data_IF_850713012094
#
_entry.id   IF_850713012094
#
_cell.length_a   1.000
_cell.length_b   1.000
_cell.length_c   1.000
_cell.angle_alpha   90.00
_cell.angle_beta   90.00
_cell.angle_gamma   90.00
#
_symmetry.space_group_name_H-M   'P 1'
#
loop_
_entity.id
_entity.type
_entity.pdbx_description
1 polymer ?
#
# COMPACT_ATOMS: atom_id res chain seq x y z
N UNK A 1 18.46 34.02 29.77
CA UNK A 1 16.83 33.28 29.98
C UNK A 1 16.76 32.47 29.44
N UNK A 2 16.73 30.81 29.72
CA UNK A 2 16.78 29.99 28.70
C UNK A 2 14.91 29.32 29.02
N UNK A 3 14.39 29.42 28.09
CA UNK A 3 13.01 28.81 28.17
C UNK A 3 12.73 27.59 28.85
N UNK A 4 11.95 27.82 30.26
CA UNK A 4 12.03 26.36 30.91
C UNK A 4 10.81 25.29 30.12
N UNK A 5 11.34 24.25 29.84
CA UNK A 5 10.70 23.12 29.32
C UNK A 5 9.38 22.60 30.04
N UNK A 6 8.39 22.80 29.64
CA UNK A 6 7.04 22.74 30.44
C UNK A 6 6.82 20.99 29.93
N UNK A 7 7.52 19.97 30.94
CA UNK A 7 7.22 18.81 30.51
C UNK A 7 5.77 18.36 30.67
N UNK A 8 5.64 18.48 28.85
CA UNK A 8 3.87 17.58 28.61
C UNK A 8 3.77 16.22 29.27
N UNK A 9 2.88 16.03 30.17
CA UNK A 9 2.66 14.73 30.49
C UNK A 9 2.41 13.62 29.44
N UNK A 10 2.29 12.61 29.20
CA UNK A 10 1.56 11.81 28.21
C UNK A 10 1.55 10.43 28.46
N UNK A 11 0.59 9.73 27.75
CA UNK A 11 0.47 8.17 27.86
C UNK A 11 0.36 7.38 26.71
N UNK A 12 1.90 6.35 26.78
CA UNK A 12 1.97 5.71 25.08
C UNK A 12 0.32 4.79 24.55
N UNK A 13 0.23 5.17 23.86
CA UNK A 13 -0.97 4.58 23.58
C UNK A 13 -1.14 2.80 22.98
N UNK A 14 -1.99 2.13 23.83
CA UNK A 14 -2.05 0.39 23.26
C UNK A 14 -2.15 -0.35 21.87
N UNK A 15 -2.03 0.81 21.27
CA UNK A 15 -2.09 0.98 19.78
C UNK A 15 -3.62 1.03 19.24
N UNK A 16 -4.65 1.18 20.09
CA UNK A 16 -6.00 1.42 19.60
C UNK A 16 -6.15 2.65 20.94
N UNK A 17 -6.97 4.52 20.45
CA UNK A 17 -6.85 5.39 21.09
C UNK A 17 -8.42 5.06 21.47
N UNK A 18 -9.22 4.31 21.18
CA UNK A 18 -10.42 4.15 21.56
C UNK A 18 -10.52 3.49 22.38
N UNK A 19 -9.63 2.13 22.61
CA UNK A 19 -9.51 1.29 23.91
C UNK A 19 -9.08 2.07 25.14
N UNK A 20 -7.74 3.17 24.67
CA UNK A 20 -7.35 4.26 25.85
C UNK A 20 -8.38 5.05 25.93
N UNK A 21 -9.63 5.37 25.65
CA UNK A 21 -10.58 6.57 26.08
C UNK A 21 -11.50 5.61 26.43
N UNK A 22 -11.80 4.32 26.61
CA UNK A 22 -12.42 3.82 27.22
C UNK A 22 -13.81 3.68 26.50
N UNK A 23 -13.95 3.66 25.34
CA UNK A 23 -15.36 3.95 24.35
C UNK A 23 -15.77 2.25 24.31
N UNK A 24 -17.08 2.02 24.67
CA UNK A 24 -17.76 0.50 24.75
C UNK A 24 -17.29 -0.52 23.64
N UNK A 25 -17.08 0.35 22.33
CA UNK A 25 -16.51 -1.01 21.41
C UNK A 25 -15.60 -0.40 20.60
N UNK A 26 -14.36 -0.35 21.05
CA UNK A 26 -13.04 0.01 21.02
C UNK A 26 -12.35 -0.65 19.08
N UNK A 27 -12.50 -2.02 18.98
CA UNK A 27 -12.04 -2.32 17.80
C UNK A 27 -13.12 -1.93 16.30
N UNK A 28 -14.61 -1.70 16.88
CA UNK A 28 -15.26 -1.29 16.04
C UNK A 28 -15.39 0.12 15.33
N UNK A 29 -15.16 0.77 17.06
CA UNK A 29 -14.45 2.11 16.69
C UNK A 29 -13.39 2.83 15.45
N UNK A 30 -12.17 1.70 16.16
CA UNK A 30 -10.89 2.15 15.28
C UNK A 30 -11.09 1.56 13.89
N UNK A 31 -12.19 0.55 13.76
CA UNK A 31 -11.83 -0.16 12.23
C UNK A 31 -12.96 0.93 11.28
N UNK A 32 -13.88 1.48 12.05
CA UNK A 32 -14.61 2.81 11.37
C UNK A 32 -13.92 3.92 10.72
N UNK A 33 -13.22 4.11 11.98
CA UNK A 33 -12.01 5.30 12.07
C UNK A 33 -11.26 5.05 10.79
N UNK A 34 -10.69 4.11 10.46
CA UNK A 34 -9.75 3.87 9.39
C UNK A 34 -10.11 3.91 8.25
N UNK A 35 -11.47 2.98 8.44
CA UNK A 35 -12.17 3.09 6.93
C UNK A 35 -12.83 4.41 6.37
N UNK A 36 -12.90 4.89 7.43
CA UNK A 36 -13.21 6.41 6.66
C UNK A 36 -12.20 6.95 6.26
N UNK A 37 -11.33 7.35 7.32
CA UNK A 37 -9.61 7.83 6.48
C UNK A 37 -9.43 7.54 5.19
N UNK A 38 -9.93 6.39 4.89
CA UNK A 38 -9.44 5.63 3.46
C UNK A 38 -10.08 6.52 2.71
N UNK A 39 -11.70 5.98 2.85
CA UNK A 39 -12.47 6.88 2.07
C UNK A 39 -12.17 8.54 1.77
N UNK A 40 -12.13 9.16 3.02
CA UNK A 40 -11.68 10.25 2.68
C UNK A 40 -10.52 10.84 1.97
N UNK A 41 -9.30 9.88 2.02
CA UNK A 41 -7.94 10.41 1.30
C UNK A 41 -8.41 9.86 -0.37
N UNK A 42 -9.06 8.94 -0.52
CA UNK A 42 -9.74 8.65 -2.30
C UNK A 42 -9.87 9.63 -3.04
N UNK A 43 -11.27 10.22 -2.00
CA UNK A 43 -12.24 11.78 -2.39
C UNK A 43 -11.20 12.76 -2.64
N UNK A 44 -10.38 13.08 -1.55
CA UNK A 44 -9.18 13.75 -1.64
C UNK A 44 -8.63 13.91 -3.04
N UNK A 45 -7.87 12.36 -2.84
CA UNK A 45 -6.93 12.09 -4.16
C UNK A 45 -7.53 12.09 -5.48
N UNK A 46 -9.05 12.07 -5.53
CA UNK A 46 -9.50 12.17 -6.62
C UNK A 46 -10.25 13.82 -6.68
N UNK A 47 -9.94 14.54 -6.04
CA UNK A 47 -10.66 15.75 -6.31
C UNK A 47 -11.90 15.91 -6.03
N UNK A 48 -12.59 15.29 -5.68
CA UNK A 48 -14.07 14.91 -5.55
C UNK A 48 -14.50 16.32 -4.64
N UNK A 49 -15.24 16.98 -4.99
CA UNK A 49 -16.38 17.47 -4.08
C UNK A 49 -17.62 17.04 -3.34
N UNK A 50 -17.64 17.42 -2.27
CA UNK A 50 -18.70 17.15 -1.23
C UNK A 50 -19.91 16.54 -2.45
N UNK A 51 -20.47 17.23 -3.17
CA UNK A 51 -21.62 16.88 -4.20
C UNK A 51 -21.22 16.16 -4.85
N UNK A 52 -20.38 15.43 -5.75
CA UNK A 52 -19.46 14.69 -6.61
C UNK A 52 -19.50 13.15 -5.89
N UNK A 53 -19.03 13.51 -4.75
CA UNK A 53 -18.79 11.97 -3.27
C UNK A 53 -20.52 11.87 -2.95
N UNK A 54 -21.30 12.84 -3.02
CA UNK A 54 -22.69 12.06 -2.79
C UNK A 54 -23.14 11.85 -3.40
N UNK A 55 -23.30 11.81 -4.87
CA UNK A 55 -23.47 11.29 -6.10
C UNK A 55 -23.11 9.70 -6.14
N UNK A 56 -21.82 9.51 -6.03
CA UNK A 56 -20.77 8.68 -6.39
C UNK A 56 -20.86 7.69 -5.07
N UNK A 57 -21.50 8.06 -3.73
CA UNK A 57 -21.37 6.95 -2.57
C UNK A 57 -23.06 6.89 -2.49
N UNK A 58 -23.99 7.44 -2.97
CA UNK A 58 -25.02 7.68 -3.03
C UNK A 58 -25.65 7.61 -1.43
N UNK A 59 -25.51 9.07 -1.07
CA UNK A 59 -25.67 9.22 0.12
C UNK A 59 -25.76 11.71 0.23
N UNK A 60 -26.82 11.60 1.20
CA UNK A 60 -26.59 13.25 0.69
C UNK A 60 -25.54 13.50 1.34
N UNK A 61 -25.48 14.99 0.71
CA UNK A 61 -24.05 16.03 1.07
C UNK A 61 -23.84 16.28 2.14
N UNK A 62 -24.84 16.29 3.36
CA UNK A 62 -24.57 16.59 5.16
C UNK A 62 -23.65 15.16 5.63
N UNK A 63 -24.11 14.06 4.93
CA UNK A 63 -23.73 12.73 5.39
C UNK A 63 -22.35 12.66 4.48
N UNK A 64 -21.89 13.01 3.50
CA UNK A 64 -20.43 13.18 3.41
C UNK A 64 -19.36 13.89 4.16
N UNK A 65 -20.21 15.07 4.53
CA UNK A 65 -19.21 16.52 5.78
C UNK A 65 -18.98 15.42 7.02
N UNK A 66 -19.94 14.64 7.67
CA UNK A 66 -20.02 14.01 8.52
C UNK A 66 -18.87 12.59 9.07
N UNK A 67 -18.87 12.18 7.20
CA UNK A 67 -17.80 10.72 6.93
C UNK A 67 -16.01 11.77 6.96
N UNK A 68 -16.18 12.83 6.06
CA UNK A 68 -14.82 13.20 6.12
C UNK A 68 -14.20 13.93 7.49
N UNK A 69 -15.45 14.01 8.19
CA UNK A 69 -14.83 15.07 9.42
C UNK A 69 -14.93 13.67 10.58
N UNK A 70 -15.28 12.20 10.18
CA UNK A 70 -14.67 11.75 11.23
C UNK A 70 -16.10 11.29 11.98
N UNK A 71 -17.33 11.75 11.88
CA UNK A 71 -18.48 12.03 12.63
C UNK A 71 -19.06 10.87 12.39
N UNK A 72 -18.71 9.27 13.38
CA UNK A 72 -18.97 8.00 12.53
C UNK A 72 -20.10 7.48 13.04
N UNK A 73 -21.13 7.92 14.09
CA UNK A 73 -22.28 7.36 14.92
C UNK A 73 -23.25 6.91 13.80
N UNK A 74 -23.60 7.56 13.07
CA UNK A 74 -24.44 7.18 11.83
C UNK A 74 -23.88 6.02 10.61
N UNK A 75 -22.75 5.75 10.83
CA UNK A 75 -22.21 4.80 9.74
C UNK A 75 -21.99 3.35 10.53
N UNK A 76 -22.53 2.30 9.92
CA UNK A 76 -21.96 0.83 9.85
C UNK A 76 -20.77 0.74 8.97
N UNK A 77 -19.71 -0.01 9.80
CA UNK A 77 -19.07 -0.79 9.06
C UNK A 77 -19.20 -1.31 7.50
N UNK A 78 -20.38 -2.21 6.96
CA UNK A 78 -20.72 -3.07 6.43
C UNK A 78 -21.13 -1.42 5.27
N UNK A 79 -21.85 -0.44 5.88
CA UNK A 79 -21.74 1.21 5.50
C UNK A 79 -20.49 1.19 4.16
N UNK A 80 -20.06 1.55 5.52
CA UNK A 80 -18.20 1.88 4.91
C UNK A 80 -17.35 1.27 3.93
N UNK A 81 -17.29 -0.03 3.95
CA UNK A 81 -17.35 -1.27 3.31
C UNK A 81 -17.49 -1.06 1.57
N UNK A 82 -19.33 -0.27 1.15
CA UNK A 82 -19.70 -0.26 0.05
C UNK A 82 -19.24 0.70 -0.60
N UNK A 83 -18.86 1.91 0.45
CA UNK A 83 -18.44 3.16 -0.07
C UNK A 83 -17.52 3.17 -0.64
N UNK A 84 -16.08 2.32 -0.41
CA UNK A 84 -15.25 1.35 -0.67
C UNK A 84 -15.17 1.09 -2.23
N UNK A 85 -16.01 0.02 -2.14
CA UNK A 85 -16.51 -0.74 -3.53
C UNK A 85 -16.95 0.84 -4.70
N UNK A 86 -17.74 1.38 -4.05
CA UNK A 86 -18.39 2.63 -5.29
C UNK A 86 -17.28 3.01 -5.65
N UNK A 87 -15.97 3.63 -4.93
CA UNK A 87 -14.98 3.98 -5.48
C UNK A 87 -13.93 3.24 -5.60
N UNK A 88 -14.10 2.28 -6.11
CA UNK A 88 -13.51 1.15 -7.43
C UNK A 88 -12.31 0.26 -6.18
N UNK A 89 -12.62 0.08 -4.56
CA UNK A 89 -11.31 -0.25 -4.29
C UNK A 89 -11.91 -1.73 -4.17
N UNK A 90 -11.20 -2.59 -4.09
CA UNK A 90 -11.35 -4.34 -4.04
C UNK A 90 -11.24 -4.04 -2.22
N UNK A 91 -11.77 -4.59 -1.42
CA UNK A 91 -11.84 -4.99 0.28
C UNK A 91 -11.61 -6.20 0.46
N UNK A 92 -10.35 -6.51 1.00
CA UNK A 92 -10.29 -8.18 1.51
C UNK A 92 -9.76 -8.15 3.10
N UNK A 93 -10.82 -8.79 3.24
CA UNK A 93 -11.54 -9.60 4.56
C UNK A 93 -10.59 -10.82 4.95
N UNK A 94 -9.69 -10.86 5.44
CA UNK A 94 -8.45 -11.55 6.29
C UNK A 94 -8.91 -12.26 7.48
N UNK A 95 -9.30 -13.34 7.98
CA UNK A 95 -9.88 -14.40 8.85
C UNK A 95 -7.88 -14.95 9.35
N UNK A 96 -7.38 -14.78 10.92
CA UNK A 96 -6.52 -15.72 10.74
C UNK A 96 -6.76 -15.92 12.76
N UNK A 97 -6.35 -16.84 12.54
CA UNK A 97 -6.33 -17.74 14.21
C UNK A 97 -5.42 -16.89 15.03
N UNK A 98 -5.98 -16.13 16.18
CA UNK A 98 -5.51 -15.61 17.18
C UNK A 98 -4.16 -16.13 17.56
N UNK A 99 -2.90 -15.20 17.84
CA UNK A 99 -1.89 -15.47 18.68
C UNK A 99 -2.60 -14.90 20.15
N UNK A 100 -1.70 -16.68 21.07
CA UNK A 100 -2.71 -16.61 22.22
C UNK A 100 -2.39 -15.35 23.02
N UNK A 101 -1.46 -14.34 22.96
CA UNK A 101 -0.95 -13.48 23.98
C UNK A 101 -1.92 -12.30 23.49
N UNK A 102 -2.41 -12.00 22.67
CA UNK A 102 -3.12 -10.39 22.26
C UNK A 102 -4.53 -10.42 21.75
N UNK A 103 -5.35 -9.76 22.55
CA UNK A 103 -6.74 -9.50 22.41
C UNK A 103 -7.26 -10.08 20.41
N UNK A 104 -8.17 -10.06 20.29
CA UNK A 104 -8.80 -10.34 18.98
C UNK A 104 -8.79 -8.62 18.76
N UNK A 105 -8.22 -8.31 17.21
CA UNK A 105 -8.54 -6.97 16.25
C UNK A 105 -8.63 -7.00 15.64
N UNK A 106 -9.29 -5.86 14.97
CA UNK A 106 -9.43 -5.54 13.96
C UNK A 106 -8.99 -4.34 13.46
N UNK A 107 -7.92 -4.58 12.34
CA UNK A 107 -6.90 -3.49 11.49
C UNK A 107 -7.71 -3.87 9.78
N UNK A 108 -7.63 -2.33 9.57
CA UNK A 108 -7.58 -2.22 7.97
C UNK A 108 -6.04 -1.64 7.53
N UNK A 109 -5.98 -2.00 6.73
CA UNK A 109 -4.53 -1.84 5.97
C UNK A 109 -4.91 -1.43 4.13
N UNK A 110 -4.13 -0.34 3.86
CA UNK A 110 -4.72 0.62 3.09
C UNK A 110 -3.26 -0.40 2.06
N UNK A 111 -3.44 -1.00 0.89
CA UNK A 111 -2.54 -1.82 0.40
C UNK A 111 -2.14 -1.01 -0.59
N UNK A 112 -0.87 0.17 -0.82
CA UNK A 112 -0.14 0.73 -1.87
C UNK A 112 0.04 -0.18 -2.63
N UNK A 113 -1.24 -0.42 -3.84
CA UNK A 113 -0.36 -1.14 -5.02
C UNK A 113 0.65 -0.37 -6.13
N UNK A 114 1.97 -0.68 -5.59
CA UNK A 114 2.49 -0.14 -7.08
C UNK A 114 2.34 -0.88 -8.20
N UNK A 115 1.67 0.04 -9.16
CA UNK A 115 1.05 -0.55 -10.76
C UNK A 115 2.63 -1.47 -11.24
N UNK A 116 2.26 -2.71 -11.60
CA UNK A 116 2.88 -4.03 -11.37
C UNK A 116 4.63 -3.41 -12.84
N UNK A 117 3.40 -2.39 -13.57
CA UNK A 117 4.33 -1.49 -14.61
C UNK A 117 5.91 -0.72 -14.28
N UNK A 118 6.17 -0.47 -13.05
CA UNK A 118 6.97 0.00 -12.91
C UNK A 118 8.25 -0.61 -11.87
N UNK A 119 7.99 -2.36 -11.41
CA UNK A 119 8.94 -3.14 -11.33
C UNK A 119 9.89 -3.84 -12.92
N UNK A 120 8.82 -3.99 -14.05
CA UNK A 120 8.99 -4.72 -14.78
C UNK A 120 10.31 -3.49 -15.66
N UNK A 121 9.74 -2.28 -15.96
CA UNK A 121 11.00 -1.32 -16.58
C UNK A 121 12.17 -1.43 -15.66
N UNK A 122 12.36 -1.18 -14.94
CA UNK A 122 14.05 -1.38 -13.88
C UNK A 122 14.30 -2.98 -14.35
N UNK A 123 13.73 -4.14 -14.59
CA UNK A 123 14.36 -5.21 -14.98
C UNK A 123 15.07 -5.17 -16.47
N UNK A 124 15.05 -4.23 -17.32
CA UNK A 124 14.93 -4.05 -18.93
C UNK A 124 16.36 -3.57 -19.58
N UNK A 125 17.26 -2.72 -17.95
CA UNK A 125 18.03 -1.79 -17.81
C UNK A 125 19.76 -2.46 -18.02
N UNK A 126 19.14 -3.74 -17.47
CA UNK A 126 20.58 -4.59 -17.28
C UNK A 126 20.47 -5.72 -18.40
N UNK A 127 20.11 -5.59 -18.97
CA UNK A 127 20.82 -6.91 -20.35
C UNK A 127 21.93 -6.23 -21.07
N UNK A 128 22.94 -6.73 -20.28
CA UNK A 128 24.43 -6.89 -21.06
C UNK A 128 24.24 -7.44 -22.74
N UNK A 129 24.36 -6.84 -23.71
CA UNK A 129 24.17 -7.34 -24.85
C UNK A 129 26.04 -8.51 -24.62
N UNK A 130 25.45 -9.45 -25.23
CA UNK A 130 26.58 -10.53 -25.44
C UNK A 130 27.08 -10.23 -26.79
N UNK A 131 28.14 -10.27 -26.49
CA UNK A 131 29.30 -9.61 -27.37
C UNK A 131 28.91 -9.80 -28.99
N UNK A 132 28.59 -8.99 -29.95
CA UNK A 132 29.42 -9.44 -31.07
C UNK A 132 31.47 -9.12 -31.23
N UNK A 133 31.84 -10.78 -31.70
CA UNK A 133 33.08 -10.61 -31.71
C UNK A 133 33.54 -11.22 -33.21
N UNK A 134 33.42 -10.47 -34.15
CA UNK A 134 34.47 -10.47 -35.72
C UNK A 134 35.88 -10.28 -35.17
N UNK A 135 36.83 -11.14 -35.36
CA UNK A 135 38.07 -10.41 -35.50
C UNK A 135 38.69 -11.74 -36.35
N UNK A 136 39.17 -10.98 -37.50
CA UNK A 136 40.36 -11.66 -38.54
C UNK A 136 41.61 -11.61 -38.04
N UNK A 137 42.34 -13.07 -38.98
CA UNK A 137 44.25 -13.05 -38.77
C UNK A 137 44.89 -12.83 -37.90
N UNK A 138 45.84 -14.02 -37.67
CA UNK A 138 47.50 -13.88 -37.36
C UNK A 138 48.02 -14.68 -38.27
N UNK A 139 49.45 -14.26 -38.85
CA UNK A 139 49.57 -15.32 -40.56
C UNK A 139 50.76 -15.65 -39.63
N UNK A 140 51.65 -16.49 -40.04
CA UNK A 140 53.11 -17.02 -39.87
C UNK A 140 53.53 -17.87 -38.92
N UNK A 141 54.12 -18.60 -38.54
CA UNK A 141 54.94 -19.61 -39.28
C UNK A 141 55.34 -20.61 -38.74
N UNK A 142 55.79 -22.23 -39.47
CA UNK A 142 57.22 -22.73 -39.09
C UNK A 142 56.77 -24.28 -40.36
N UNK A 143 57.22 -24.48 -40.97
CA UNK A 143 58.22 -25.37 -41.67
C UNK A 143 58.69 -26.86 -40.92
N UNK A 144 58.71 -27.85 -41.84
CA UNK A 144 59.61 -28.54 -42.57
C UNK A 144 58.89 -30.07 -42.07
N UNK A 145 59.17 -30.80 -42.99
CA UNK A 145 59.45 -32.72 -42.56
C UNK A 145 58.54 -33.45 -42.45
N UNK A 146 58.26 -34.17 -42.28
CA UNK A 146 58.49 -35.47 -43.46
C UNK A 146 57.58 -36.39 -44.25
N UNK A 147 58.01 -36.63 -45.34
CA UNK A 147 58.19 -38.12 -45.34
C UNK A 147 57.42 -38.37 -45.58
N UNK A 148 56.48 -39.43 -46.77
CA UNK A 148 57.04 -40.77 -47.42
C UNK A 148 56.06 -41.57 -47.12
N UNK A 149 55.77 -42.32 -48.61
CA UNK A 149 55.15 -43.38 -49.10
C UNK A 149 53.39 -43.77 -48.50
N UNK A 150 52.93 -44.37 -49.70
CA UNK A 150 52.85 -45.36 -50.41
C UNK A 150 51.54 -46.45 -49.08
N UNK A 151 50.42 -46.96 -49.58
CA UNK A 151 50.40 -47.20 -50.91
C UNK A 151 48.55 -47.13 -50.97
#
# INVERSE_FOLDING_TARGET
>A
MAPATDQIRYTESTGNVFADLGVAEPEEALAKAELARQIGAIIAERGLSQTEAAVLLGIDQPKVSLLTRGRLTGFSIGRLLRFLLALDQDVAIVVRTRQVQRGGRIHVVAQSQTPKMVLAVKRARDVRPLGRRFAVSRRREAVTQAGERSS
#
